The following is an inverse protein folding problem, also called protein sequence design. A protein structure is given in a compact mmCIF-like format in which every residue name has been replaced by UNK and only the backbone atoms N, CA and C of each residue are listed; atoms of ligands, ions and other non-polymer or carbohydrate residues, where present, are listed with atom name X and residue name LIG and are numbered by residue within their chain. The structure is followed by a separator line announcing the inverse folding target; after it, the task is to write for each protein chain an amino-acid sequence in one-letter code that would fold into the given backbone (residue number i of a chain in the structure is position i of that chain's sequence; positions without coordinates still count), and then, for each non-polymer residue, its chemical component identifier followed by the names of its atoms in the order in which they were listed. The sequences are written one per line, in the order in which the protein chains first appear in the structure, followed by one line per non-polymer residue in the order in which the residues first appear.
data_IF_742540504360
#
_entry.id   IF_742540504360
#
_cell.length_a   1.000
_cell.length_b   1.000
_cell.length_c   1.000
_cell.angle_alpha   90.00
_cell.angle_beta   90.00
_cell.angle_gamma   90.00
#
_symmetry.space_group_name_H-M   'P 1'
#
loop_
_entity.id
_entity.type
_entity.pdbx_description
1 polymer ?
#
# COMPACT_ATOMS: atom_id res chain seq x y z
N UNK A 1 -32.09 42.90 -2.18
CA UNK A 1 -32.05 44.62 -1.66
C UNK A 1 -32.20 45.04 -0.27
N UNK A 2 -30.96 45.40 0.08
CA UNK A 2 -31.20 45.74 1.34
C UNK A 2 -29.77 46.79 1.48
N UNK A 3 -30.12 47.84 1.56
CA UNK A 3 -29.51 49.62 1.23
C UNK A 3 -28.78 49.53 3.09
N UNK A 4 -27.44 50.34 3.18
CA UNK A 4 -27.31 51.25 3.72
C UNK A 4 -27.18 51.46 5.25
N UNK A 5 -26.11 51.75 6.11
CA UNK A 5 -25.16 52.89 6.23
C UNK A 5 -23.99 52.68 7.19
N UNK A 6 -23.11 53.85 6.50
CA UNK A 6 -21.64 54.12 7.15
C UNK A 6 -21.38 54.59 8.39
N UNK A 7 -20.41 55.28 8.59
CA UNK A 7 -19.93 55.75 9.73
C UNK A 7 -19.47 54.96 11.02
N UNK A 8 -17.91 54.85 11.46
CA UNK A 8 -16.79 56.27 11.46
C UNK A 8 -16.33 56.68 12.75
N UNK A 9 -14.91 56.33 12.68
CA UNK A 9 -14.26 57.53 13.39
C UNK A 9 -12.79 56.83 13.80
N UNK A 10 -12.08 57.69 13.55
CA UNK A 10 -10.36 57.59 13.98
C UNK A 10 -10.21 58.23 15.58
N UNK A 11 -9.11 57.48 16.06
CA UNK A 11 -8.89 57.71 17.48
C UNK A 11 -7.23 57.04 17.72
N UNK A 12 -6.04 57.89 16.99
CA UNK A 12 -4.84 58.14 17.78
C UNK A 12 -4.83 58.07 18.74
N UNK A 13 -4.38 57.68 20.13
CA UNK A 13 -4.10 58.14 21.25
C UNK A 13 -2.98 58.22 21.58
N UNK A 14 -1.69 58.74 21.63
CA UNK A 14 -0.39 59.47 21.74
C UNK A 14 -0.58 58.97 23.62
N UNK A 15 -0.05 58.16 23.81
CA UNK A 15 0.26 58.49 25.45
C UNK A 15 1.75 57.85 26.27
N UNK A 16 1.90 58.96 27.21
CA UNK A 16 3.34 59.44 27.41
C UNK A 16 4.53 58.34 27.83
N UNK A 17 5.29 58.22 27.71
CA UNK A 17 6.81 57.73 28.56
C UNK A 17 6.50 57.55 30.04
N UNK A 18 6.69 56.76 31.16
CA UNK A 18 7.44 56.61 32.48
C UNK A 18 8.40 55.94 32.56
N UNK A 19 9.19 55.94 32.70
CA UNK A 19 10.35 55.40 32.86
C UNK A 19 10.30 54.77 34.76
N UNK A 20 10.00 53.63 34.86
CA UNK A 20 10.07 53.49 36.49
C UNK A 20 11.16 52.69 36.28
N UNK A 21 12.35 52.52 37.00
CA UNK A 21 13.50 51.92 37.42
C UNK A 21 13.12 50.93 38.05
N UNK A 22 13.10 49.90 37.99
CA UNK A 22 12.96 48.66 39.00
C UNK A 22 14.18 47.96 38.74
N UNK A 23 14.81 47.32 40.11
CA UNK A 23 16.12 46.85 39.65
C UNK A 23 16.48 45.24 39.35
N UNK A 24 17.85 45.07 38.51
CA UNK A 24 18.16 44.07 37.85
C UNK A 24 18.63 43.38 39.19
N UNK A 25 17.28 42.40 39.39
CA UNK A 25 17.49 40.89 39.71
C UNK A 25 18.54 40.17 38.86
N UNK A 26 20.02 40.34 39.07
CA UNK A 26 20.13 38.73 38.41
C UNK A 26 20.11 37.41 38.96
N UNK A 27 19.02 36.81 38.44
CA UNK A 27 19.05 35.32 38.83
C UNK A 27 19.94 34.29 38.11
N UNK A 28 21.05 34.14 38.60
CA UNK A 28 22.05 32.94 38.21
C UNK A 28 20.96 31.76 37.76
N UNK A 29 20.57 31.71 36.39
CA UNK A 29 19.66 30.78 35.93
C UNK A 29 21.06 29.49 35.82
N UNK A 30 21.66 29.07 36.29
CA UNK A 30 22.23 28.12 36.39
C UNK A 30 21.53 27.02 34.96
N UNK A 31 22.06 27.38 33.78
CA UNK A 31 21.75 26.81 32.63
C UNK A 31 22.66 25.09 32.38
N UNK A 32 21.74 24.23 33.41
CA UNK A 32 21.93 22.78 33.07
C UNK A 32 21.88 22.51 31.91
N UNK A 33 22.53 22.45 30.86
CA UNK A 33 22.40 22.01 29.68
C UNK A 33 22.47 20.90 30.00
N UNK A 34 21.21 20.01 30.12
CA UNK A 34 21.15 18.58 29.68
C UNK A 34 21.65 18.10 28.36
N UNK A 35 23.00 17.67 28.63
CA UNK A 35 23.19 17.13 27.06
C UNK A 35 22.48 15.99 26.38
N UNK A 36 21.68 15.76 25.93
CA UNK A 36 20.37 14.76 25.52
C UNK A 36 21.75 14.27 24.41
N UNK A 37 22.08 13.21 24.94
CA UNK A 37 22.96 12.03 24.16
C UNK A 37 22.61 11.93 23.03
N UNK A 38 22.79 12.36 21.88
CA UNK A 38 22.36 12.32 20.82
C UNK A 38 23.12 10.47 20.16
N UNK A 39 21.87 9.55 20.30
CA UNK A 39 22.15 8.28 19.84
C UNK A 39 22.15 8.36 18.70
N UNK A 40 23.51 7.75 17.92
CA UNK A 40 24.16 7.83 17.02
C UNK A 40 22.69 6.82 16.21
N UNK A 41 22.22 7.28 15.16
CA UNK A 41 21.22 6.50 14.55
C UNK A 41 21.73 5.72 13.88
N UNK A 42 21.71 4.23 13.73
CA UNK A 42 22.31 3.15 13.29
C UNK A 42 21.70 2.84 11.80
N UNK A 43 22.72 2.37 11.11
CA UNK A 43 22.43 2.21 9.73
C UNK A 43 21.16 1.37 9.26
N UNK A 44 20.78 1.65 9.03
CA UNK A 44 19.21 0.79 8.55
C UNK A 44 19.38 -0.76 7.97
N UNK A 45 19.50 -1.66 9.06
CA UNK A 45 19.76 -2.86 8.59
C UNK A 45 19.06 -3.52 7.73
N UNK A 46 17.56 -3.11 7.54
CA UNK A 46 16.26 -3.57 6.38
C UNK A 46 16.88 -3.24 5.34
N UNK A 47 17.30 -2.52 4.84
CA UNK A 47 17.59 -1.72 3.39
C UNK A 47 19.02 -2.38 2.84
N UNK A 48 19.79 -2.48 4.01
CA UNK A 48 20.71 -3.73 3.44
C UNK A 48 20.35 -5.01 3.16
N UNK A 49 19.40 -5.42 3.90
CA UNK A 49 19.21 -7.04 4.08
C UNK A 49 18.56 -7.35 3.11
N UNK A 50 17.22 -6.16 2.52
CA UNK A 50 16.45 -5.87 0.98
C UNK A 50 17.85 -5.80 0.33
N UNK A 51 18.88 -5.68 0.29
CA UNK A 51 19.76 -5.09 -1.10
C UNK A 51 20.44 -6.77 -1.18
N UNK A 52 20.55 -7.35 -0.66
CA UNK A 52 21.28 -9.03 -0.23
C UNK A 52 20.54 -9.98 -0.78
N UNK A 53 19.17 -9.71 -0.28
CA UNK A 53 18.07 -10.15 -0.29
C UNK A 53 17.79 -10.20 -1.61
N UNK A 54 17.27 -9.12 -2.22
CA UNK A 54 17.44 -8.89 -4.11
C UNK A 54 18.20 -9.41 -4.74
N UNK A 55 19.66 -9.41 -4.52
CA UNK A 55 21.31 -10.05 -4.99
C UNK A 55 20.89 -11.42 -4.91
N UNK A 56 20.48 -12.04 -4.15
CA UNK A 56 20.54 -13.23 -4.26
C UNK A 56 19.14 -14.21 -4.47
N UNK A 57 17.82 -13.35 -5.03
CA UNK A 57 17.00 -13.88 -5.47
C UNK A 57 17.45 -14.34 -6.81
N UNK A 58 18.29 -12.83 -7.55
CA UNK A 58 18.50 -12.73 -8.65
C UNK A 58 17.04 -12.32 -9.86
N UNK A 59 16.30 -13.00 -9.90
CA UNK A 59 14.72 -12.44 -10.33
C UNK A 59 14.07 -11.31 -10.15
N UNK A 60 13.86 -11.16 -8.83
CA UNK A 60 14.00 -9.55 -8.81
C UNK A 60 14.90 -8.27 -8.83
N UNK A 61 16.42 -9.04 -8.53
CA UNK A 61 16.89 -7.98 -9.06
C UNK A 61 17.00 -7.92 -10.53
N UNK A 62 16.66 -8.89 -11.65
CA UNK A 62 16.83 -8.51 -12.91
C UNK A 62 15.41 -7.62 -12.98
N UNK A 63 14.55 -7.88 -12.59
CA UNK A 63 13.28 -7.11 -12.66
C UNK A 63 13.40 -5.44 -12.33
N UNK A 64 13.90 -4.98 -10.93
CA UNK A 64 14.34 -4.25 -10.21
C UNK A 64 15.64 -3.06 -10.59
N UNK A 65 16.65 -3.91 -11.54
CA UNK A 65 17.95 -3.19 -11.83
C UNK A 65 18.14 -3.60 -13.06
N UNK A 66 18.46 -4.63 -13.63
CA UNK A 66 18.89 -4.69 -14.75
C UNK A 66 18.19 -4.35 -15.73
N UNK A 67 16.30 -5.06 -15.80
CA UNK A 67 15.69 -4.25 -16.75
C UNK A 67 15.72 -2.90 -16.85
N UNK A 68 15.45 -2.25 -16.01
CA UNK A 68 15.72 -0.59 -16.09
C UNK A 68 17.48 0.11 -16.48
N UNK A 69 18.22 -0.68 -15.98
CA UNK A 69 19.28 -0.47 -16.72
C UNK A 69 20.14 -0.52 -18.06
N UNK A 70 19.25 -2.16 -18.55
CA UNK A 70 19.45 -2.36 -20.37
C UNK A 70 18.59 -1.65 -21.05
N UNK A 71 17.46 -1.27 -20.52
CA UNK A 71 16.90 -0.81 -20.91
C UNK A 71 16.01 0.80 -20.53
N UNK A 72 17.59 1.70 -20.33
CA UNK A 72 16.98 3.12 -20.55
C UNK A 72 15.75 3.77 -20.64
N UNK A 73 14.96 3.46 -20.84
CA UNK A 73 13.40 3.24 -21.62
C UNK A 73 12.44 3.27 -21.04
N UNK A 74 12.66 2.78 -19.85
CA UNK A 74 11.88 2.03 -18.93
C UNK A 74 11.01 3.01 -18.50
N UNK A 75 9.31 3.37 -19.06
CA UNK A 75 8.52 4.36 -18.28
C UNK A 75 7.79 3.82 -16.78
N UNK A 76 7.46 4.27 -16.11
CA UNK A 76 7.10 3.87 -14.56
C UNK A 76 5.67 3.96 -15.18
N UNK A 77 4.86 3.09 -14.79
CA UNK A 77 2.98 3.08 -15.03
C UNK A 77 2.07 3.81 -13.73
N UNK A 78 2.55 3.00 -12.63
CA UNK A 78 1.53 3.19 -11.90
C UNK A 78 2.00 2.27 -10.64
N UNK A 79 1.49 1.79 -9.63
CA UNK A 79 1.58 1.13 -8.24
C UNK A 79 0.19 1.10 -7.99
N UNK A 80 0.05 -0.44 -7.46
CA UNK A 80 -1.15 -0.77 -7.17
C UNK A 80 -1.14 -0.72 -6.10
N UNK A 81 -2.39 -1.35 -5.19
CA UNK A 81 -2.52 -1.38 -3.77
C UNK A 81 -2.06 -2.42 -3.16
N UNK A 82 -1.37 -3.35 -3.33
CA UNK A 82 -0.52 -4.59 -2.55
C UNK A 82 1.19 -4.06 -2.93
N UNK A 83 0.95 -3.06 -3.50
CA UNK A 83 2.95 -1.85 -3.54
C UNK A 83 3.51 -2.39 -4.90
N UNK A 84 2.97 -3.39 -5.51
CA UNK A 84 3.40 -3.54 -6.79
C UNK A 84 3.94 -2.68 -7.72
N UNK A 85 5.13 -2.52 -8.21
CA UNK A 85 5.45 -1.35 -9.04
C UNK A 85 5.53 -1.73 -10.99
N UNK A 86 4.48 -1.29 -11.33
CA UNK A 86 4.69 -1.85 -13.23
C UNK A 86 5.45 -0.88 -13.70
N UNK A 87 6.18 -1.38 -15.09
CA UNK A 87 6.97 -0.67 -15.93
C UNK A 87 6.82 -0.92 -17.35
N UNK A 88 6.72 -0.24 -18.18
CA UNK A 88 6.64 -0.51 -19.19
C UNK A 88 7.62 0.02 -20.24
N UNK A 89 8.15 -0.86 -21.57
CA UNK A 89 9.02 -0.12 -22.52
C UNK A 89 8.32 -0.44 -23.95
N UNK A 90 8.20 0.79 -24.34
CA UNK A 90 7.95 1.58 -25.58
C UNK A 90 8.50 1.13 -26.89
N UNK A 91 9.87 0.78 -26.82
CA UNK A 91 10.65 0.46 -28.27
C UNK A 91 11.93 -0.47 -27.52
N UNK A 92 12.17 -0.74 -28.92
CA UNK A 92 14.06 -1.78 -28.77
C UNK A 92 13.70 -2.85 -27.62
N UNK A 93 12.26 -3.25 -27.69
CA UNK A 93 12.46 -4.97 -26.81
C UNK A 93 11.87 -5.96 -27.12
N UNK A 94 12.19 -7.27 -27.10
CA UNK A 94 11.18 -8.35 -27.58
C UNK A 94 9.34 -8.25 -27.24
N UNK A 95 8.70 -8.44 -28.15
CA UNK A 95 7.51 -8.64 -27.64
C UNK A 95 6.76 -9.52 -26.38
N UNK A 96 6.22 -9.25 -25.79
CA UNK A 96 6.27 -9.79 -24.69
C UNK A 96 6.88 -9.60 -23.32
N UNK A 97 7.97 -9.21 -23.62
CA UNK A 97 9.17 -8.35 -22.13
C UNK A 97 8.68 -6.94 -22.09
N UNK A 98 7.93 -6.77 -23.06
CA UNK A 98 7.78 -4.86 -22.72
C UNK A 98 7.58 -4.39 -21.82
N UNK A 99 6.43 -5.58 -20.70
CA UNK A 99 5.55 -5.17 -19.60
C UNK A 99 6.17 -5.58 -18.34
N UNK A 100 6.37 -5.61 -17.37
CA UNK A 100 6.88 -6.34 -16.35
C UNK A 100 6.28 -5.19 -14.89
N UNK A 101 6.32 -5.61 -13.88
CA UNK A 101 6.31 -5.72 -12.46
C UNK A 101 7.20 -6.03 -11.58
N UNK A 102 7.63 -5.34 -10.38
CA UNK A 102 8.38 -5.58 -9.48
C UNK A 102 7.84 -5.14 -8.12
N UNK A 103 7.81 -6.25 -7.28
CA UNK A 103 7.00 -6.87 -6.10
C UNK A 103 7.48 -5.69 -4.91
N UNK A 104 6.73 -5.28 -3.87
CA UNK A 104 7.41 -4.67 -3.08
C UNK A 104 8.47 -5.52 -1.71
N UNK A 105 8.13 -6.85 -1.80
CA UNK A 105 8.98 -7.92 -0.78
C UNK A 105 9.52 -8.75 -1.74
N UNK A 106 10.51 -9.45 -1.33
CA UNK A 106 11.23 -10.34 -2.35
C UNK A 106 11.02 -11.61 -1.47
N UNK A 107 10.76 -12.21 -0.39
CA UNK A 107 10.57 -13.37 0.24
C UNK A 107 9.26 -13.98 -0.18
N UNK A 108 8.10 -12.94 0.06
CA UNK A 108 6.68 -13.49 -0.36
C UNK A 108 6.16 -12.98 -1.36
N UNK A 109 6.29 -12.77 -2.64
CA UNK A 109 6.13 -12.44 -3.91
C UNK A 109 5.63 -13.58 -4.56
N UNK A 110 4.25 -13.52 -5.28
CA UNK A 110 3.30 -14.43 -5.93
C UNK A 110 2.88 -13.59 -7.18
N UNK A 111 3.07 -14.58 -8.54
CA UNK A 111 1.92 -14.04 -9.13
C UNK A 111 0.79 -13.75 -9.32
N UNK A 112 0.25 -14.44 -8.29
CA UNK A 112 -1.59 -14.10 -8.22
C UNK A 112 -1.56 -12.83 -7.37
N UNK A 113 -0.30 -12.38 -6.65
CA UNK A 113 -1.10 -10.47 -5.90
C UNK A 113 -1.06 -9.79 -6.72
N UNK A 114 -1.03 -9.90 -8.08
CA UNK A 114 -1.43 -8.86 -8.80
C UNK A 114 -2.53 -8.89 -9.40
N UNK A 115 -3.58 -7.41 -8.89
CA UNK A 115 -4.72 -7.04 -9.14
C UNK A 115 -5.54 -7.18 -10.22
N UNK A 116 -6.74 -7.71 -10.54
CA UNK A 116 -7.55 -8.34 -11.43
C UNK A 116 -7.48 -7.02 -12.36
N UNK A 117 -7.45 -5.12 -12.44
CA UNK A 117 -7.14 -4.60 -12.72
C UNK A 117 -5.74 -4.32 -13.92
N UNK A 118 -4.46 -5.08 -13.03
CA UNK A 118 -3.19 -4.70 -13.74
C UNK A 118 -3.21 -5.51 -14.42
N UNK A 119 -3.65 -7.37 -13.84
CA UNK A 119 -3.49 -8.57 -14.69
C UNK A 119 -3.98 -8.34 -16.19
N UNK A 120 -4.63 -7.47 -16.32
CA UNK A 120 -5.47 -7.26 -18.33
C UNK A 120 -4.28 -6.68 -18.44
N UNK A 121 -3.53 -5.58 -18.01
CA UNK A 121 -3.07 -4.85 -18.84
C UNK A 121 -1.34 -5.37 -19.03
N UNK A 122 -1.09 -6.12 -17.59
CA UNK A 122 0.82 -7.22 -17.82
C UNK A 122 0.43 -8.08 -19.38
N UNK A 123 -0.92 -8.74 -19.24
CA UNK A 123 -0.79 -10.30 -20.07
C UNK A 123 -1.45 -9.25 -21.37
N UNK A 124 -1.40 -8.29 -21.71
CA UNK A 124 -1.66 -7.44 -23.25
C UNK A 124 -3.08 -7.89 -23.59
N UNK A 125 -3.53 -8.00 -22.41
CA UNK A 125 -5.33 -7.98 -23.01
C UNK A 125 -5.85 -6.70 -23.08
N UNK A 126 -5.54 -5.76 -22.67
CA UNK A 126 -5.90 -3.88 -22.38
C UNK A 126 -4.52 -3.59 -22.77
N UNK A 127 -5.01 -2.06 -23.98
CA UNK A 127 -3.99 -1.45 -24.17
C UNK A 127 -3.57 -0.62 -23.21
N UNK A 128 -4.62 -0.09 -22.18
CA UNK A 128 -5.10 0.55 -21.41
C UNK A 128 -4.42 0.29 -19.95
N UNK A 129 -3.21 1.28 -18.92
CA UNK A 129 -3.27 0.88 -17.94
C UNK A 129 -4.03 1.06 -16.91
N UNK A 130 -4.69 0.55 -15.91
CA UNK A 130 -5.65 1.00 -15.10
C UNK A 130 -5.46 2.55 -14.40
N UNK A 131 -3.82 2.74 -14.46
CA UNK A 131 -3.51 4.22 -13.77
C UNK A 131 -4.17 5.61 -14.47
N UNK A 132 -4.57 5.24 -15.86
CA UNK A 132 -4.82 6.18 -16.80
C UNK A 132 -6.39 5.86 -17.24
N UNK A 133 -6.99 5.05 -16.93
CA UNK A 133 -8.73 4.02 -16.98
C UNK A 133 -8.96 3.87 -15.44
N UNK A 134 -10.16 4.31 -15.13
CA UNK A 134 -10.94 4.02 -14.29
C UNK A 134 -11.59 2.55 -14.59
N UNK A 135 -10.84 1.33 -13.58
CA UNK A 135 -11.84 0.08 -13.46
C UNK A 135 -12.74 0.44 -12.74
N UNK A 136 -13.75 -0.36 -12.92
CA UNK A 136 -14.95 -0.18 -12.52
C UNK A 136 -15.05 -1.60 -11.43
N UNK A 137 -15.54 -1.40 -10.39
CA UNK A 137 -15.50 -2.56 -9.77
C UNK A 137 -16.84 -3.48 -9.71
N UNK A 138 -16.78 -4.68 -9.54
CA UNK A 138 -18.27 -4.96 -9.67
C UNK A 138 -18.61 -5.12 -7.61
N UNK A 139 -19.97 -5.20 -7.74
CA UNK A 139 -20.61 -5.11 -6.46
C UNK A 139 -20.26 -6.32 -5.90
N UNK A 140 -20.04 -7.56 -5.85
CA UNK A 140 -19.94 -8.90 -5.64
C UNK A 140 -18.54 -9.06 -5.40
N UNK A 141 -17.38 -8.13 -5.72
CA UNK A 141 -16.06 -8.53 -5.29
C UNK A 141 -15.81 -8.49 -4.18
N UNK A 142 -15.02 -9.79 -3.54
CA UNK A 142 -14.40 -10.08 -1.95
C UNK A 142 -13.05 -9.98 -2.33
N UNK A 143 -12.38 -10.01 -1.35
CA UNK A 143 -11.11 -10.16 -1.01
C UNK A 143 -10.55 -11.26 -1.33
N UNK A 144 -9.49 -11.47 -1.81
CA UNK A 144 -8.79 -12.82 -1.92
C UNK A 144 -7.95 -13.39 -0.96
N UNK A 145 -8.15 -14.68 -0.42
CA UNK A 145 -7.51 -15.34 0.52
C UNK A 145 -6.30 -15.82 0.79
N UNK A 146 -5.23 -15.33 0.99
CA UNK A 146 -3.47 -15.49 0.70
C UNK A 146 -3.31 -16.90 1.32
N UNK A 147 -4.10 -17.40 2.35
CA UNK A 147 -3.51 -18.42 3.00
C UNK A 147 -3.74 -19.80 2.51
N UNK A 148 -2.86 -20.52 2.43
CA UNK A 148 -2.63 -21.93 1.72
C UNK A 148 -3.55 -23.00 2.83
N UNK A 149 -3.69 -23.18 3.87
CA UNK A 149 -4.87 -23.44 5.14
C UNK A 149 -6.30 -23.14 5.14
N UNK A 150 -6.52 -21.74 4.59
CA UNK A 150 -7.50 -21.18 4.46
C UNK A 150 -8.18 -21.39 3.31
N UNK A 151 -7.87 -22.26 2.03
CA UNK A 151 -8.21 -21.93 0.91
C UNK A 151 -9.89 -22.73 0.89
N UNK A 152 -10.04 -22.03 0.20
CA UNK A 152 -11.91 -22.55 -0.44
C UNK A 152 -11.99 -24.18 -0.31
N UNK A 153 -12.76 -24.83 0.47
CA UNK A 153 -13.14 -26.03 1.05
C UNK A 153 -14.56 -26.15 0.02
N UNK A 154 -14.57 -27.29 -0.85
CA UNK A 154 -15.91 -27.51 -1.72
C UNK A 154 -17.17 -28.22 -0.41
N UNK A 155 -18.41 -27.96 -1.17
CA UNK A 155 -19.48 -28.08 -0.37
C UNK A 155 -19.53 -29.64 0.33
N UNK A 156 -18.59 -30.67 -0.26
CA UNK A 156 -18.76 -32.17 0.52
C UNK A 156 -17.78 -32.67 0.97
N UNK A 157 -16.47 -31.38 1.44
CA UNK A 157 -15.64 -31.69 2.20
C UNK A 157 -15.80 -32.09 3.47
N UNK A 158 -15.23 -32.90 3.99
CA UNK A 158 -14.62 -33.78 5.18
C UNK A 158 -14.57 -32.35 6.16
N UNK A 159 -13.38 -31.47 6.30
CA UNK A 159 -13.62 -30.24 6.78
C UNK A 159 -14.11 -29.30 7.23
N UNK A 160 -15.41 -29.45 5.90
CA UNK A 160 -16.64 -28.44 5.98
C UNK A 160 -17.62 -29.16 7.16
N UNK A 161 -17.39 -30.47 7.28
CA UNK A 161 -18.33 -31.11 8.47
C UNK A 161 -17.46 -31.08 10.28
N UNK A 162 -15.70 -31.39 10.06
CA UNK A 162 -15.66 -30.62 11.32
C UNK A 162 -15.65 -29.43 11.86
N UNK A 163 -15.51 -27.88 10.76
CA UNK A 163 -15.90 -26.71 10.84
C UNK A 163 -17.28 -26.28 11.28
N UNK A 164 -17.88 -26.48 10.55
CA UNK A 164 -19.45 -25.92 10.61
C UNK A 164 -20.65 -27.37 11.11
N UNK A 165 -20.08 -28.24 11.40
CA UNK A 165 -21.04 -29.59 11.54
C UNK A 165 -21.86 -30.33 10.31
N UNK A 166 -22.00 -30.08 9.54
CA UNK A 166 -22.87 -30.53 7.78
C UNK A 166 -21.73 -30.58 7.35
N UNK A 167 -21.68 -31.05 6.30
CA UNK A 167 -21.46 -31.35 4.64
C UNK A 167 -22.86 -31.25 3.78
N UNK A 168 -22.56 -31.05 2.94
CA UNK A 168 -23.70 -30.84 1.71
C UNK A 168 -23.80 -32.47 1.21
N UNK A 169 -25.45 -33.06 1.14
CA UNK A 169 -25.69 -34.26 0.49
C UNK A 169 -26.06 -33.84 -0.60
N UNK A 170 -25.85 -34.61 -1.75
CA UNK A 170 -25.86 -34.65 -3.30
C UNK A 170 -27.50 -36.08 -3.72
N UNK A 171 -27.85 -36.65 -2.34
CA UNK A 171 -28.61 -37.33 -2.97
C UNK A 171 -30.30 -36.82 -3.70
N UNK A 172 -30.34 -37.18 -4.45
CA UNK A 172 -31.52 -36.62 -4.80
C UNK A 172 -32.84 -37.25 -4.50
N UNK A 173 -32.78 -38.39 -3.95
CA UNK A 173 -34.04 -39.55 -3.72
C UNK A 173 -33.93 -38.84 -1.60
N UNK A 174 -35.22 -39.21 -1.35
CA UNK A 174 -34.84 -39.39 0.37
C UNK A 174 -35.40 -40.92 0.77
N UNK A 175 -34.68 -41.24 1.56
CA UNK A 175 -34.75 -42.74 1.84
C UNK A 175 -35.87 -42.85 2.91
N UNK A 176 -36.54 -44.01 2.90
CA UNK A 176 -37.67 -44.10 3.66
C UNK A 176 -37.13 -44.29 5.09
N UNK A 177 -37.70 -43.74 5.99
CA UNK A 177 -36.90 -44.12 7.50
C UNK A 177 -38.03 -44.85 7.89
N UNK A 178 -37.88 -45.98 8.79
CA UNK A 178 -39.34 -46.92 9.70
C UNK A 178 -39.03 -46.16 10.86
N UNK A 179 -40.23 -46.36 11.45
CA UNK A 179 -40.51 -45.70 12.56
C UNK A 179 -40.13 -46.71 13.94
N UNK A 180 -39.15 -46.32 14.65
CA UNK A 180 -38.71 -47.27 15.53
C UNK A 180 -39.76 -47.65 16.38
N UNK A 181 -39.55 -48.78 16.53
CA UNK A 181 -40.49 -49.83 17.58
C UNK A 181 -39.91 -49.70 19.35
#
# INVERSE_FOLDING_TARGET
MALWRETGKAGLALCARLAARSGLRASVASSQQHQQRDFVKLPDLSQAANAIGTFLDGKVMEAKYIHPYMFKQAEFVGEDYNGNKYYEIKKGVLYGRHRWFVPPDIFEYSPASVPPEWHGWLHNINNDAPSRVKFIEPSYKTEATTYKYLGYQPKGSYRKKLEFGRKRNWKKYQAWTPPSA
#
